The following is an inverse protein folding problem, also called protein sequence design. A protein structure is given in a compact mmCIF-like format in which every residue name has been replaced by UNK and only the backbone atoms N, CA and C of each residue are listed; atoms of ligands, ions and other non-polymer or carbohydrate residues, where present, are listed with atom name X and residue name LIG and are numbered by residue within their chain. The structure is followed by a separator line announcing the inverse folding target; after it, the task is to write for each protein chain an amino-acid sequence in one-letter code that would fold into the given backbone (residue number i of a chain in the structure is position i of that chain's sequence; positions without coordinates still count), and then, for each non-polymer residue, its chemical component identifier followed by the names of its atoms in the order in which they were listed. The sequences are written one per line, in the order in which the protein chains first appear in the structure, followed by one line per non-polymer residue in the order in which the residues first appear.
data_IF_564681571369
#
_entry.id   IF_564681571369
#
_cell.length_a   1.000
_cell.length_b   1.000
_cell.length_c   1.000
_cell.angle_alpha   90.00
_cell.angle_beta   90.00
_cell.angle_gamma   90.00
#
_symmetry.space_group_name_H-M   'P 1'
#
loop_
_entity.id
_entity.type
_entity.pdbx_description
1 polymer ?
#
# COMPACT_ATOMS: atom_id res chain seq x y z
N UNK A 1 20.01 35.40 9.54
CA UNK A 1 19.52 34.21 10.09
C UNK A 1 18.69 33.49 11.42
N UNK A 2 18.05 33.38 11.38
CA UNK A 2 16.86 33.66 12.95
C UNK A 2 17.40 32.68 13.64
N UNK A 3 17.07 33.04 15.14
CA UNK A 3 17.27 31.59 15.88
C UNK A 3 16.28 30.22 15.53
N UNK A 4 15.08 30.63 15.08
CA UNK A 4 14.20 29.81 14.79
C UNK A 4 14.90 29.25 13.52
N UNK A 5 15.48 29.71 11.97
CA UNK A 5 15.83 29.29 11.41
C UNK A 5 16.98 27.79 11.54
N UNK A 6 17.95 28.74 12.67
CA UNK A 6 19.09 27.73 13.05
C UNK A 6 18.69 26.30 13.92
N UNK A 7 17.56 26.76 14.37
CA UNK A 7 16.90 25.39 15.17
C UNK A 7 16.23 24.73 14.42
N UNK A 8 15.24 24.75 13.07
CA UNK A 8 15.00 24.06 12.12
C UNK A 8 15.98 22.97 11.70
N UNK A 9 16.92 24.27 10.54
CA UNK A 9 17.96 23.02 10.52
C UNK A 9 18.24 22.62 11.38
N UNK A 10 18.69 22.34 12.28
CA UNK A 10 19.28 21.70 13.40
C UNK A 10 18.49 20.21 13.51
N UNK A 11 17.09 20.78 13.50
CA UNK A 11 16.48 19.49 13.64
C UNK A 11 16.35 18.23 12.33
N UNK A 12 16.66 19.45 11.05
CA UNK A 12 16.26 18.60 10.15
C UNK A 12 17.84 17.87 10.03
N UNK A 13 18.98 18.42 9.87
CA UNK A 13 20.21 17.59 9.87
C UNK A 13 20.17 16.15 10.60
N UNK A 14 19.55 16.34 12.19
CA UNK A 14 19.38 14.98 12.83
C UNK A 14 18.74 14.31 12.67
N UNK A 15 17.33 14.37 11.76
CA UNK A 15 16.61 13.88 11.44
C UNK A 15 17.51 12.92 10.16
N UNK A 16 17.92 13.76 9.19
CA UNK A 16 18.35 13.37 8.16
C UNK A 16 19.60 12.38 8.30
N UNK A 17 20.40 12.15 9.60
CA UNK A 17 21.62 11.40 10.46
C UNK A 17 20.99 10.01 10.45
N UNK A 18 19.55 10.29 11.13
CA UNK A 18 18.64 9.48 11.99
C UNK A 18 17.86 8.15 10.91
N UNK A 19 18.11 8.74 10.06
CA UNK A 19 16.87 8.18 8.80
C UNK A 19 17.79 7.32 7.84
N UNK A 20 19.42 8.00 7.91
CA UNK A 20 20.48 7.29 7.12
C UNK A 20 21.21 6.44 7.71
N UNK A 21 21.46 6.68 8.85
CA UNK A 21 21.34 5.44 9.71
C UNK A 21 21.08 4.27 9.95
N UNK A 22 19.76 4.44 10.05
CA UNK A 22 18.48 3.35 10.28
C UNK A 22 19.05 2.61 8.26
N UNK A 23 18.82 3.26 7.91
CA UNK A 23 18.97 2.74 5.90
C UNK A 23 19.86 1.74 6.47
N UNK A 24 21.17 2.50 6.13
CA UNK A 24 22.83 1.67 6.33
C UNK A 24 22.73 0.23 7.64
N UNK A 25 21.79 0.39 8.53
CA UNK A 25 21.48 -0.58 8.88
C UNK A 25 20.41 -1.81 8.56
N UNK A 26 19.71 -1.82 8.04
CA UNK A 26 18.71 -2.04 6.95
C UNK A 26 19.82 -3.09 5.80
N UNK A 27 20.76 -2.50 5.29
CA UNK A 27 21.25 -2.64 4.04
C UNK A 27 23.10 -4.01 4.72
N UNK A 28 23.00 -3.48 6.10
CA UNK A 28 23.98 -4.58 6.83
C UNK A 28 23.24 -5.48 7.43
N UNK A 29 22.57 -6.11 7.44
CA UNK A 29 21.59 -7.19 8.01
C UNK A 29 21.27 -7.08 9.26
N UNK A 30 20.35 -7.09 10.31
CA UNK A 30 20.11 -7.13 11.73
C UNK A 30 20.75 -8.43 12.41
N UNK A 31 21.37 -8.80 13.19
CA UNK A 31 21.29 -9.67 13.63
C UNK A 31 20.22 -11.08 14.42
N UNK A 32 19.21 -10.20 14.61
CA UNK A 32 18.24 -10.94 14.77
C UNK A 32 16.98 -10.06 14.08
N UNK A 33 16.05 -11.66 14.71
CA UNK A 33 14.43 -10.83 13.98
C UNK A 33 13.95 -9.82 14.63
N UNK A 34 14.24 -9.52 16.25
CA UNK A 34 13.71 -8.40 17.23
C UNK A 34 14.24 -7.51 16.64
N UNK A 35 15.54 -7.08 16.43
CA UNK A 35 16.14 -5.82 16.10
C UNK A 35 15.77 -5.85 14.67
N UNK A 36 15.64 -6.19 13.85
CA UNK A 36 15.23 -6.22 12.60
C UNK A 36 13.75 -5.42 12.70
N UNK A 37 12.68 -6.34 13.34
CA UNK A 37 11.86 -5.34 13.54
C UNK A 37 11.53 -4.25 14.19
N UNK A 38 12.34 -4.13 15.48
CA UNK A 38 12.80 -2.99 15.85
C UNK A 38 12.86 -1.47 14.99
N UNK A 39 14.43 -1.95 14.32
CA UNK A 39 14.77 -1.45 12.93
C UNK A 39 13.77 -0.72 12.16
N UNK A 40 12.66 -1.72 11.46
CA UNK A 40 11.61 -1.17 10.37
C UNK A 40 10.76 -0.38 11.25
N UNK A 41 10.70 -0.74 12.39
CA UNK A 41 9.10 0.16 12.83
C UNK A 41 9.89 1.78 12.96
N UNK A 42 11.54 1.88 13.25
CA UNK A 42 12.01 2.96 13.31
C UNK A 42 12.10 3.82 12.08
N UNK A 43 12.65 3.00 11.06
CA UNK A 43 12.31 3.52 9.49
C UNK A 43 11.19 3.99 9.02
N UNK A 44 10.10 3.27 9.30
CA UNK A 44 8.65 3.34 9.30
C UNK A 44 8.40 4.73 9.69
N UNK A 45 8.76 4.62 11.08
CA UNK A 45 7.69 6.52 11.87
C UNK A 45 9.02 7.27 11.20
N UNK A 46 9.97 7.45 10.99
CA UNK A 46 11.13 8.48 10.32
C UNK A 46 10.57 8.68 9.41
N UNK A 47 9.96 7.47 8.11
CA UNK A 47 9.25 7.83 6.99
C UNK A 47 7.88 8.28 6.66
N UNK A 48 7.48 8.17 7.90
CA UNK A 48 6.00 8.69 8.03
C UNK A 48 5.94 10.08 8.40
N UNK A 49 6.44 10.54 9.09
CA UNK A 49 6.95 12.48 9.24
C UNK A 49 7.53 12.82 7.79
N UNK A 50 8.00 12.27 6.93
CA UNK A 50 8.34 12.65 5.80
C UNK A 50 6.99 13.47 4.87
N UNK A 51 7.35 14.56 4.35
CA UNK A 51 6.30 15.28 3.84
C UNK A 51 7.29 14.95 2.17
N UNK A 52 6.09 14.96 1.38
CA UNK A 52 6.05 14.49 -0.08
C UNK A 52 6.97 15.80 -0.91
N UNK A 53 8.21 15.40 -1.79
CA UNK A 53 8.94 16.27 -2.77
C UNK A 53 9.79 17.17 -1.68
N UNK A 54 11.05 15.86 -0.84
CA UNK A 54 12.03 16.66 0.10
C UNK A 54 13.12 17.24 -0.46
N UNK A 55 13.55 17.80 0.45
CA UNK A 55 14.93 18.16 -0.22
C UNK A 55 15.59 16.90 -0.72
N UNK A 56 16.76 17.64 -1.55
CA UNK A 56 18.31 16.67 -2.46
C UNK A 56 18.60 16.13 -1.40
N UNK A 57 19.00 16.60 -0.01
CA UNK A 57 19.81 15.67 1.01
C UNK A 57 18.87 14.88 1.78
N UNK A 58 17.66 15.34 1.74
CA UNK A 58 16.64 14.14 2.53
C UNK A 58 16.49 13.06 1.87
N UNK A 59 16.47 13.42 0.37
CA UNK A 59 16.23 11.98 -0.18
C UNK A 59 17.78 11.09 -0.81
N UNK A 60 18.76 11.98 -0.55
CA UNK A 60 20.00 11.19 -0.29
C UNK A 60 20.17 10.87 1.02
N UNK A 61 20.02 10.74 2.40
CA UNK A 61 19.81 10.42 3.64
C UNK A 61 18.79 9.16 3.93
N UNK A 62 17.64 9.20 2.68
CA UNK A 62 16.69 7.69 2.61
C UNK A 62 16.84 6.70 1.76
N UNK A 63 17.53 7.34 0.64
CA UNK A 63 18.27 6.29 -0.23
C UNK A 63 18.72 4.94 0.19
N UNK A 64 19.16 4.45 1.16
CA UNK A 64 19.88 3.68 1.72
C UNK A 64 18.37 2.63 1.89
N UNK A 65 17.62 3.24 2.80
CA UNK A 65 16.85 2.68 3.08
C UNK A 65 15.77 2.06 1.73
N UNK A 66 15.35 3.20 0.54
CA UNK A 66 14.78 2.56 -0.58
C UNK A 66 15.32 1.21 -1.20
N UNK A 67 16.91 1.44 -1.01
CA UNK A 67 17.77 0.32 -1.23
C UNK A 67 17.62 -1.11 -0.78
N UNK A 68 17.29 -0.95 0.34
CA UNK A 68 17.57 -2.02 1.37
C UNK A 68 16.28 -2.90 0.89
N UNK A 69 15.25 -2.37 0.73
CA UNK A 69 13.64 -2.76 1.62
C UNK A 69 13.23 -3.58 0.24
N UNK A 70 13.80 -3.33 -0.72
CA UNK A 70 13.35 -4.34 -2.36
C UNK A 70 14.77 -5.41 -2.12
N UNK A 71 15.54 -5.23 -1.33
CA UNK A 71 16.05 -6.86 -1.62
C UNK A 71 15.07 -8.08 -1.59
N UNK A 72 15.76 -8.89 -2.17
CA UNK A 72 14.95 -10.29 -1.30
C UNK A 72 15.17 -10.78 0.00
N UNK A 73 16.12 -10.86 0.78
CA UNK A 73 16.67 -11.28 1.75
C UNK A 73 15.42 -10.74 3.00
N UNK A 74 14.43 -8.98 2.49
CA UNK A 74 13.50 -8.70 3.33
C UNK A 74 12.21 -8.23 2.60
N UNK A 75 11.85 -8.50 1.25
CA UNK A 75 10.98 -8.93 0.75
C UNK A 75 10.34 -9.60 0.67
N UNK A 76 11.37 -11.08 0.63
CA UNK A 76 10.73 -12.68 0.44
C UNK A 76 11.04 -12.76 1.75
N UNK A 77 11.33 -12.76 2.97
CA UNK A 77 11.49 -12.99 4.06
C UNK A 77 10.30 -14.19 4.48
N UNK A 78 10.89 -15.07 5.40
CA UNK A 78 9.95 -16.28 6.06
C UNK A 78 9.05 -15.82 6.56
N UNK A 79 9.12 -14.94 7.76
CA UNK A 79 8.09 -14.28 8.61
C UNK A 79 7.04 -13.10 8.04
N UNK A 80 5.60 -13.33 8.51
CA UNK A 80 4.87 -12.44 7.67
C UNK A 80 5.08 -11.20 8.24
N UNK A 81 5.59 -11.18 9.65
CA UNK A 81 5.38 -9.76 10.27
C UNK A 81 6.66 -9.25 9.53
N UNK A 82 7.42 -9.69 9.21
CA UNK A 82 8.52 -8.82 8.11
C UNK A 82 8.32 -8.19 7.32
N UNK A 83 7.57 -9.17 6.68
CA UNK A 83 7.09 -8.63 5.00
C UNK A 83 6.30 -7.36 5.59
N UNK A 84 5.05 -7.75 6.18
CA UNK A 84 4.00 -6.64 6.43
C UNK A 84 4.62 -5.17 7.01
N UNK A 85 5.75 -5.51 7.62
CA UNK A 85 6.89 -4.16 8.03
C UNK A 85 7.80 -3.64 7.07
N UNK A 86 8.07 -4.71 6.21
CA UNK A 86 8.71 -3.90 4.43
C UNK A 86 8.25 -3.03 3.66
N UNK A 87 6.44 -3.89 3.71
CA UNK A 87 5.75 -3.24 3.08
C UNK A 87 5.16 -1.56 3.33
N UNK A 88 5.11 -1.86 4.88
CA UNK A 88 4.65 -0.61 5.22
C UNK A 88 5.49 0.50 5.08
N UNK A 89 6.86 0.15 5.23
CA UNK A 89 7.73 0.94 4.94
C UNK A 89 8.19 1.34 3.24
N UNK A 90 7.82 0.87 2.68
CA UNK A 90 7.64 0.44 0.96
C UNK A 90 6.58 1.62 0.85
N UNK A 91 5.43 1.36 1.27
CA UNK A 91 4.45 2.34 0.71
C UNK A 91 4.58 3.60 1.62
N UNK A 92 5.19 4.20 2.53
CA UNK A 92 5.73 5.15 2.50
C UNK A 92 7.05 5.99 2.18
N UNK A 93 7.72 4.86 1.29
CA UNK A 93 8.75 5.73 0.44
C UNK A 93 7.83 6.07 -1.16
N UNK A 94 6.67 5.47 -1.52
CA UNK A 94 5.57 5.53 -2.82
C UNK A 94 5.26 6.83 -2.00
N UNK A 95 4.96 7.06 -1.02
CA UNK A 95 3.83 8.24 -0.57
C UNK A 95 4.78 9.10 -0.47
N UNK A 96 6.26 9.66 -0.36
CA UNK A 96 7.22 10.17 -0.24
C UNK A 96 7.51 10.90 -1.77
N UNK A 97 7.06 9.71 -2.72
CA UNK A 97 7.89 10.09 -4.28
C UNK A 97 6.58 9.84 -5.12
N UNK A 98 5.31 9.98 -4.47
CA UNK A 98 4.20 10.41 -5.38
C UNK A 98 4.59 11.94 -5.51
N UNK A 99 4.33 12.01 -6.89
CA UNK A 99 3.47 11.61 -7.76
C UNK A 99 4.12 10.56 -8.71
N UNK A 100 5.59 10.54 -8.68
CA UNK A 100 6.91 9.75 -9.40
C UNK A 100 6.55 8.86 -8.50
N UNK A 101 7.20 7.11 -9.00
CA UNK A 101 7.22 5.63 -8.77
C UNK A 101 8.75 6.02 -8.20
N UNK A 102 8.56 5.23 -6.56
CA UNK A 102 10.32 5.69 -6.42
C UNK A 102 10.90 4.14 -6.65
N UNK A 103 10.51 3.00 -7.78
CA UNK A 103 11.03 2.12 -7.88
C UNK A 103 10.35 1.61 -9.94
N UNK A 104 11.31 0.95 -10.33
CA UNK A 104 11.33 0.90 -11.25
C UNK A 104 10.11 -0.11 -11.58
N UNK A 105 9.31 -0.43 -12.96
CA UNK A 105 7.92 -0.86 -13.11
C UNK A 105 8.38 -2.24 -12.68
N UNK A 106 8.74 -3.35 -13.06
CA UNK A 106 9.36 -4.62 -12.85
C UNK A 106 9.61 -4.66 -11.13
N UNK A 107 9.93 -3.77 -10.28
CA UNK A 107 9.92 -4.07 -8.67
C UNK A 107 8.35 -3.44 -8.30
N UNK A 108 8.19 -2.46 -8.76
CA UNK A 108 6.41 -2.21 -8.71
C UNK A 108 5.63 -3.23 -8.89
N UNK A 109 5.61 -4.27 -9.78
CA UNK A 109 4.74 -5.49 -9.75
C UNK A 109 5.09 -6.27 -8.70
N UNK A 110 6.06 -6.55 -8.46
CA UNK A 110 6.21 -7.70 -7.34
C UNK A 110 6.14 -6.85 -6.22
N UNK A 111 6.49 -5.28 -6.08
CA UNK A 111 5.72 -5.00 -4.80
C UNK A 111 4.61 -5.42 -4.58
N UNK A 112 4.00 -5.08 -5.59
CA UNK A 112 1.79 -5.09 -5.77
C UNK A 112 1.57 -6.61 -4.99
N UNK A 113 2.34 -7.20 -5.70
CA UNK A 113 2.22 -8.86 -5.21
C UNK A 113 2.36 -8.84 -3.71
N UNK A 114 3.14 -8.34 -2.91
CA UNK A 114 3.41 -8.37 -1.99
C UNK A 114 2.33 -7.67 -0.47
N UNK A 115 1.83 -6.69 -1.71
CA UNK A 115 1.02 -5.74 -1.16
C UNK A 115 -0.65 -6.43 -0.78
N UNK A 116 -0.71 -7.21 -2.28
CA UNK A 116 -1.81 -8.42 -1.99
C UNK A 116 -1.94 -9.48 -1.17
N UNK A 117 -0.98 -9.61 -0.87
CA UNK A 117 -0.55 -11.18 -0.28
C UNK A 117 -0.57 -10.65 1.38
N UNK A 118 -0.31 -8.90 1.78
CA UNK A 118 -0.27 -8.52 2.91
C UNK A 118 -1.82 -8.01 3.45
N UNK A 119 -2.85 -8.10 2.58
CA UNK A 119 -3.87 -8.28 2.58
C UNK A 119 -4.67 -9.25 2.62
N UNK A 120 -4.53 -10.34 2.05
CA UNK A 120 -4.62 -11.71 2.07
C UNK A 120 -4.58 -12.35 3.21
N UNK A 121 -3.54 -12.00 3.78
CA UNK A 121 -2.87 -12.12 5.56
C UNK A 121 -3.60 -10.92 6.24
N UNK A 122 -4.56 -10.24 6.09
CA UNK A 122 -4.36 -9.91 7.17
C UNK A 122 -5.22 -10.18 8.05
N UNK A 123 -3.95 -9.53 9.48
CA UNK A 123 -4.50 -10.56 10.57
C UNK A 123 -5.38 -9.76 11.76
N UNK A 124 -5.75 -10.79 12.44
CA UNK A 124 -6.92 -10.44 12.91
C UNK A 124 -6.90 -9.33 14.15
N UNK A 125 -7.67 -8.33 14.26
CA UNK A 125 -8.05 -7.17 14.71
C UNK A 125 -6.89 -6.99 15.98
N UNK A 126 -6.88 -8.07 16.71
CA UNK A 126 -6.06 -8.32 18.17
C UNK A 126 -4.47 -8.02 17.66
N UNK A 127 -4.13 -8.25 16.77
CA UNK A 127 -2.50 -8.77 16.41
C UNK A 127 -1.57 -7.24 16.12
N UNK A 128 -0.94 -7.20 16.59
CA UNK A 128 0.19 -6.16 16.09
C UNK A 128 0.49 -5.42 15.23
N UNK A 129 0.78 -6.49 13.98
CA UNK A 129 0.59 -5.85 13.01
C UNK A 129 -0.63 -5.69 11.95
N UNK A 130 -1.97 -5.54 12.58
CA UNK A 130 -3.11 -5.19 11.80
C UNK A 130 -3.29 -3.52 11.27
N UNK A 131 -2.45 -2.82 12.80
CA UNK A 131 -2.29 -1.48 12.54
C UNK A 131 -1.45 -0.82 11.13
N UNK A 132 -0.67 -1.72 11.24
CA UNK A 132 0.02 -1.64 9.40
C UNK A 132 -0.73 -1.57 8.46
N UNK A 133 -1.44 -2.90 8.71
CA UNK A 133 -1.91 -3.05 7.24
C UNK A 133 -3.22 -2.24 7.26
N UNK A 134 -3.93 -1.54 8.00
CA UNK A 134 -4.42 -0.77 7.90
C UNK A 134 -4.01 1.00 7.55
N UNK A 135 -2.67 1.13 8.03
CA UNK A 135 -2.00 2.31 7.70
C UNK A 135 -1.42 1.79 5.91
N UNK A 136 -1.28 0.58 5.28
CA UNK A 136 -1.01 0.55 4.09
C UNK A 136 -2.27 0.85 3.02
N UNK A 137 -3.29 0.46 3.85
CA UNK A 137 -4.56 1.03 3.30
C UNK A 137 -4.62 2.25 3.01
N UNK A 138 -4.65 3.31 4.35
CA UNK A 138 -4.92 4.18 4.47
C UNK A 138 -3.97 5.37 3.10
N UNK A 139 -2.74 4.57 3.13
CA UNK A 139 -1.43 5.75 2.41
C UNK A 139 -2.09 5.07 0.93
N UNK A 140 -2.31 4.30 0.41
CA UNK A 140 -2.76 3.54 -0.80
C UNK A 140 -4.02 4.27 -1.24
N UNK A 141 -5.11 4.53 -0.54
CA UNK A 141 -5.77 5.05 -0.74
C UNK A 141 -5.58 6.70 -1.39
N UNK A 142 -5.00 7.52 -0.16
CA UNK A 142 -4.25 9.12 0.00
C UNK A 142 -3.73 9.21 -1.45
N UNK A 143 -2.69 8.26 -1.69
CA UNK A 143 -1.70 8.57 -3.19
C UNK A 143 -2.11 7.83 -3.73
N UNK A 144 -3.84 7.11 -4.36
CA UNK A 144 -4.21 6.97 -5.24
C UNK A 144 -2.93 5.76 -6.10
N UNK A 145 -2.27 4.96 -5.11
CA UNK A 145 -1.37 3.63 -5.69
C UNK A 145 -1.56 2.78 -6.28
N UNK A 146 -3.38 2.38 -6.42
CA UNK A 146 -3.73 1.57 -6.87
C UNK A 146 -4.19 1.96 -8.24
N UNK A 147 -4.16 3.15 -9.05
CA UNK A 147 -3.87 3.71 -10.48
C UNK A 147 -2.25 2.90 -11.07
N UNK A 148 -1.45 3.11 -10.06
CA UNK A 148 0.01 2.39 -10.86
C UNK A 148 -0.51 0.71 -11.36
N UNK A 149 -1.05 0.44 -10.44
CA UNK A 149 -1.65 -1.17 -10.54
C UNK A 149 -1.67 -1.61 -12.54
N UNK A 150 -2.81 -0.61 -12.58
CA UNK A 150 -3.95 -0.30 -13.66
C UNK A 150 -2.54 0.26 -15.04
N UNK A 151 -1.54 1.02 -14.70
CA UNK A 151 -0.51 1.87 -15.92
C UNK A 151 -0.02 1.15 -15.94
N UNK A 152 0.54 -0.10 -14.97
CA UNK A 152 1.40 -1.01 -14.94
C UNK A 152 0.85 -2.80 -15.74
N UNK A 153 -0.45 -2.60 -15.99
CA UNK A 153 -0.96 -3.44 -16.62
C UNK A 153 -1.21 -4.58 -15.57
N UNK A 154 -1.29 -4.69 -14.37
CA UNK A 154 -1.13 -5.50 -13.51
C UNK A 154 -2.55 -6.05 -12.86
N UNK A 155 -4.20 -6.64 -14.29
CA UNK A 155 -5.14 -6.92 -14.06
C UNK A 155 -4.96 -7.87 -13.15
N UNK A 156 -4.32 -9.01 -12.93
CA UNK A 156 -4.63 -10.29 -12.29
C UNK A 156 -4.26 -9.60 -10.68
N UNK A 157 -3.63 -8.93 -10.39
CA UNK A 157 -3.33 -8.45 -9.19
C UNK A 157 -4.19 -7.45 -8.71
N UNK A 158 -5.00 -6.48 -9.40
CA UNK A 158 -6.14 -6.07 -9.42
C UNK A 158 -7.51 -7.23 -9.23
N UNK A 159 -7.21 -7.88 -9.70
CA UNK A 159 -8.58 -9.00 -9.56
C UNK A 159 -8.53 -9.90 -7.98
N UNK A 160 -7.33 -9.99 -7.55
CA UNK A 160 -6.26 -10.69 -6.20
C UNK A 160 -6.66 -9.52 -5.32
N UNK A 161 -6.45 -8.04 -5.69
CA UNK A 161 -6.67 -7.39 -4.45
C UNK A 161 -8.29 -7.48 -4.30
N UNK A 162 -9.56 -7.49 -4.65
CA UNK A 162 -10.85 -7.27 -4.82
C UNK A 162 -11.19 -8.52 -4.49
N UNK A 163 -10.88 -9.78 -4.61
CA UNK A 163 -11.01 -10.52 -4.07
C UNK A 163 -10.78 -10.94 -1.99
N UNK A 164 -9.35 -10.49 -2.17
CA UNK A 164 -9.02 -10.29 -0.80
C UNK A 164 -9.98 -9.29 -0.01
N UNK A 165 -10.08 -8.48 -0.85
CA UNK A 165 -10.46 -7.23 0.44
C UNK A 165 -12.32 -7.67 0.73
N UNK A 166 -12.66 -8.65 -0.49
CA UNK A 166 -14.30 -8.91 -0.02
C UNK A 166 -14.13 -10.27 1.07
N UNK A 167 -12.94 -11.07 1.16
CA UNK A 167 -13.08 -11.73 1.52
C UNK A 167 -12.51 -11.56 3.21
N UNK A 168 -12.03 -10.59 3.62
CA UNK A 168 -11.49 -10.25 4.63
C UNK A 168 -12.49 -9.30 4.95
N UNK A 169 -13.44 -8.20 4.55
CA UNK A 169 -13.96 -7.33 5.44
C UNK A 169 -15.03 -8.13 6.10
N UNK A 170 -15.11 -7.99 7.50
CA UNK A 170 -15.74 -8.00 8.73
C UNK A 170 -16.37 -6.69 9.89
N UNK A 171 -17.34 -7.47 10.09
CA UNK A 171 -18.67 -6.36 11.09
C UNK A 171 -17.52 -5.91 12.17
N UNK A 172 -16.50 -6.45 12.61
CA UNK A 172 -15.45 -5.88 13.80
C UNK A 172 -14.14 -5.24 13.76
N UNK A 173 -14.19 -4.96 12.11
CA UNK A 173 -13.08 -3.94 11.58
C UNK A 173 -13.80 -2.26 11.73
N UNK A 174 -12.85 -1.60 12.06
CA UNK A 174 -13.17 0.19 12.22
C UNK A 174 -13.98 0.23 10.65
N UNK A 175 -14.96 1.52 10.70
CA UNK A 175 -15.24 2.34 9.60
C UNK A 175 -14.11 2.71 8.36
N UNK A 176 -13.08 2.96 9.41
CA UNK A 176 -12.41 4.26 8.27
C UNK A 176 -11.64 2.76 7.32
N UNK A 177 -11.64 1.35 7.48
CA UNK A 177 -11.06 0.68 6.99
C UNK A 177 -11.88 0.07 5.95
N UNK A 178 -13.18 -0.14 6.05
CA UNK A 178 -14.13 -0.52 4.64
C UNK A 178 -14.26 1.01 4.05
N UNK A 179 -14.42 1.89 4.56
CA UNK A 179 -13.86 3.46 3.37
C UNK A 179 -12.83 3.68 2.88
N UNK A 180 -11.68 2.93 3.23
CA UNK A 180 -10.32 2.56 2.55
C UNK A 180 -10.32 1.90 1.69
N UNK A 181 -10.96 0.72 1.75
CA UNK A 181 -10.98 -0.56 0.46
C UNK A 181 -12.26 0.04 -0.25
N UNK A 182 -13.75 0.34 -0.04
CA UNK A 182 -14.18 1.15 -0.91
C UNK A 182 -13.75 2.10 -1.82
N UNK A 183 -12.68 3.07 -1.37
CA UNK A 183 -12.16 4.34 -2.18
C UNK A 183 -11.46 3.85 -2.99
N UNK A 184 -10.34 2.68 -2.87
CA UNK A 184 -9.30 2.04 -3.61
C UNK A 184 -9.95 1.02 -4.86
N UNK A 185 -11.34 0.17 -4.55
CA UNK A 185 -12.44 -0.28 -5.03
C UNK A 185 -13.01 0.28 -6.56
N UNK A 186 -13.38 1.72 -5.78
CA UNK A 186 -13.92 2.62 -6.71
C UNK A 186 -12.70 3.34 -7.60
N UNK A 187 -12.26 4.01 -7.04
CA UNK A 187 -10.91 4.65 -7.53
C UNK A 187 -10.02 3.78 -9.20
N UNK A 188 -10.12 2.25 -8.66
CA UNK A 188 -10.07 1.53 -9.66
C UNK A 188 -10.60 1.46 -10.84
N UNK A 189 -12.17 1.43 -10.45
CA UNK A 189 -13.01 1.29 -11.22
C UNK A 189 -13.16 2.47 -12.06
N UNK A 190 -13.33 3.76 -11.99
CA UNK A 190 -13.61 5.16 -12.73
C UNK A 190 -12.34 4.75 -13.41
N UNK A 191 -10.86 4.67 -13.24
CA UNK A 191 -10.10 4.87 -14.19
C UNK A 191 -9.83 3.67 -15.35
N UNK A 192 -10.49 2.88 -15.02
CA UNK A 192 -10.64 1.88 -16.39
C UNK A 192 -11.38 2.28 -17.56
N UNK A 193 -10.63 2.47 -18.74
CA UNK A 193 -10.79 3.47 -20.20
C UNK A 193 -11.61 1.84 -20.88
N UNK A 194 -10.74 0.75 -20.81
CA UNK A 194 -11.47 -0.18 -21.48
C UNK A 194 -11.16 -1.44 -20.72
N UNK A 195 -11.95 -2.21 -20.49
CA UNK A 195 -12.49 -3.08 -19.78
C UNK A 195 -12.40 -4.44 -20.93
N UNK A 196 -11.53 -5.23 -20.25
CA UNK A 196 -11.57 -6.50 -21.22
C UNK A 196 -12.78 -7.35 -20.31
N UNK A 197 -13.84 -8.09 -21.15
CA UNK A 197 -14.67 -9.12 -20.52
C UNK A 197 -14.23 -10.17 -19.51
N UNK A 198 -12.63 -10.37 -19.74
CA UNK A 198 -12.43 -11.32 -18.94
C UNK A 198 -12.22 -10.54 -17.40
N UNK A 199 -11.79 -9.55 -17.02
CA UNK A 199 -11.07 -8.87 -15.86
C UNK A 199 -12.82 -8.64 -15.26
N UNK A 200 -14.00 -7.85 -16.23
CA UNK A 200 -15.36 -7.72 -16.07
C UNK A 200 -15.92 -8.97 -15.19
N UNK A 201 -16.04 -10.20 -16.13
CA UNK A 201 -16.36 -11.40 -15.58
C UNK A 201 -15.79 -12.01 -14.65
N UNK A 202 -14.53 -11.67 -14.75
CA UNK A 202 -13.65 -12.06 -13.28
C UNK A 202 -14.10 -10.97 -11.84
N UNK A 203 -14.40 -10.02 -12.39
CA UNK A 203 -14.61 -8.85 -11.15
C UNK A 203 -16.38 -9.33 -10.48
N UNK A 204 -17.31 -9.61 -11.51
CA UNK A 204 -18.96 -10.53 -11.15
C UNK A 204 -19.02 -11.64 -10.49
N UNK A 205 -17.98 -12.43 -11.14
CA UNK A 205 -17.80 -13.59 -10.52
C UNK A 205 -17.16 -13.54 -8.97
N UNK A 206 -16.43 -12.80 -8.49
CA UNK A 206 -15.80 -12.72 -6.94
C UNK A 206 -17.15 -11.72 -6.44
N UNK A 207 -18.01 -10.64 -7.13
CA UNK A 207 -18.54 -10.14 -6.16
C UNK A 207 -20.00 -11.24 -5.98
N UNK A 208 -20.39 -12.09 -7.17
CA UNK A 208 -20.95 -13.12 -6.77
C UNK A 208 -21.05 -13.97 -6.36
N UNK A 209 -19.80 -14.62 -5.54
CA UNK A 209 -19.33 -15.39 -4.59
C UNK A 209 -19.11 -15.11 -2.79
N UNK A 210 -18.77 -13.84 -3.13
CA UNK A 210 -19.22 -12.53 -1.63
C UNK A 210 -20.80 -12.72 -1.51
N UNK A 211 -21.32 -12.75 -2.62
CA UNK A 211 -22.95 -12.98 -2.31
C UNK A 211 -23.32 -14.43 -1.70
N UNK A 212 -22.46 -15.49 -1.83
CA UNK A 212 -22.48 -16.56 -0.70
C UNK A 212 -22.10 -16.52 0.82
N UNK A 213 -21.47 -16.05 0.59
CA UNK A 213 -20.70 -15.99 1.75
C UNK A 213 -21.61 -14.78 3.18
N UNK A 214 -21.49 -15.37 3.85
CA UNK A 214 -22.92 -15.14 4.94
C UNK A 214 -22.30 -13.60 5.93
N UNK A 215 -21.61 -12.90 5.25
CA UNK A 215 -21.26 -11.39 5.80
C UNK A 215 -21.81 -10.51 5.03
N UNK A 216 -22.72 -9.73 6.04
CA UNK A 216 -23.74 -8.97 5.03
C UNK A 216 -22.78 -7.40 4.44
N UNK A 217 -21.74 -7.05 5.44
CA UNK A 217 -21.06 -6.09 4.54
C UNK A 217 -20.11 -6.11 3.43
N UNK A 218 -19.70 -7.34 3.07
CA UNK A 218 -19.05 -7.93 2.24
C UNK A 218 -20.36 -8.05 0.82
N UNK A 219 -21.46 -8.33 1.55
CA UNK A 219 -22.48 -8.36 0.56
C UNK A 219 -22.98 -6.94 -0.02
N UNK A 220 -22.96 -5.76 0.96
CA UNK A 220 -23.84 -4.56 0.63
C UNK A 220 -22.39 -4.22 -0.22
N UNK A 221 -20.87 -4.38 -0.13
CA UNK A 221 -19.92 -3.25 -0.70
C UNK A 221 -19.76 -4.07 -1.94
N UNK A 222 -20.00 -5.38 -2.21
CA UNK A 222 -20.73 -6.27 -3.50
C UNK A 222 -21.26 -5.62 -4.03
N UNK A 223 -22.85 -5.35 -3.62
CA UNK A 223 -23.46 -4.43 -4.45
C UNK A 223 -22.78 -3.20 -5.01
N UNK A 224 -22.62 -2.60 -4.34
CA UNK A 224 -22.22 -1.28 -4.23
C UNK A 224 -21.57 -1.34 -5.74
N UNK A 225 -19.68 -2.13 -5.08
CA UNK A 225 -19.54 -2.40 -6.60
C UNK A 225 -20.30 -2.72 -7.73
N UNK A 226 -21.06 -3.65 -8.00
CA UNK A 226 -21.58 -4.17 -8.95
C UNK A 226 -22.47 -2.77 -9.89
N UNK A 227 -22.94 -1.76 -8.93
CA UNK A 227 -24.08 -0.92 -8.94
C UNK A 227 -23.26 -0.18 -10.15
N UNK A 228 -21.43 0.01 -9.85
CA UNK A 228 -20.73 0.95 -9.93
C UNK A 228 -20.04 0.33 -11.03
N UNK A 229 -19.39 -0.72 -11.63
CA UNK A 229 -19.26 -1.13 -12.43
C UNK A 229 -20.17 -0.76 -13.96
N UNK A 230 -21.84 -1.09 -13.89
CA UNK A 230 -22.81 -1.28 -14.02
C UNK A 230 -22.84 0.45 -15.03
N UNK A 231 -22.85 1.10 -14.37
CA UNK A 231 -22.81 2.72 -14.09
C UNK A 231 -21.36 3.15 -15.21
N UNK A 232 -20.54 2.62 -14.85
CA UNK A 232 -18.86 2.93 -15.83
C UNK A 232 -19.32 2.12 -16.94
N UNK A 233 -19.76 0.96 -17.20
CA UNK A 233 -20.09 0.35 -18.65
C UNK A 233 -21.21 0.93 -19.65
N UNK A 234 -22.45 1.99 -18.96
CA UNK A 234 -23.61 2.40 -19.51
C UNK A 234 -22.58 3.96 -20.29
N UNK A 235 -21.63 4.37 -19.13
CA UNK A 235 -21.04 6.05 -19.52
C UNK A 235 -19.67 5.14 -20.66
N UNK A 236 -19.15 4.50 -20.58
CA UNK A 236 -18.08 3.83 -21.74
C UNK A 236 -19.01 3.29 -23.38
N UNK A 237 -20.38 2.89 -23.15
CA UNK A 237 -21.45 2.41 -23.96
C UNK A 237 -22.10 3.30 -24.53
N UNK A 238 -22.32 5.03 -24.09
CA UNK A 238 -22.76 5.81 -24.53
C UNK A 238 -22.13 6.36 -25.92
N UNK A 239 -23.24 5.88 -27.20
CA UNK A 239 -22.93 6.79 -28.39
C UNK A 239 -22.41 8.24 -27.93
N UNK A 240 -20.97 8.46 -28.70
CA UNK A 240 -20.69 10.03 -29.08
C UNK A 240 -21.40 10.73 -29.41
#
# INVERSE_FOLDING_TARGET
MTSFELEKQLKDREFEKQIEEAGNRLLNRPSSIDDLLTLLYKVENLLAYMEQEPSESMRDAFLPSVKALITNKLLRHAKMDVKVSVVSCIIEITRIAAPDAPYKDEQMKEIFQFIVVAFENMPHVSTCFYKKVVSILDTIAKVILCLVMLDLECDALVIEMFQSFLKIIRPNHPLAVLLAIETIMNLVIDEIKDMSLDFLSSLFAIVRKANQNISPISWTLGEQIITRINAHLEKIMAPT
#
